data_IF_316449245502
#
_entry.id   IF_316449245502
#
_cell.length_a   1.000
_cell.length_b   1.000
_cell.length_c   1.000
_cell.angle_alpha   90.00
_cell.angle_beta   90.00
_cell.angle_gamma   90.00
#
_symmetry.space_group_name_H-M   'P 1'
#
loop_
_entity.id
_entity.type
_entity.pdbx_description
1 polymer ?
#
# COMPACT_ATOMS: atom_id res chain seq x y z
N UNK A 1 -5.75 5.61 10.35
CA UNK A 1 -6.88 5.04 10.17
C UNK A 1 -7.06 5.99 8.42
N UNK A 2 -6.22 6.45 7.79
CA UNK A 2 -6.45 7.39 6.61
C UNK A 2 -6.93 6.29 5.23
N UNK A 3 -6.08 5.13 5.08
CA UNK A 3 -6.39 4.32 3.87
C UNK A 3 -7.88 3.25 4.77
N UNK A 4 -8.13 3.23 5.73
CA UNK A 4 -9.61 2.48 5.89
C UNK A 4 -10.49 3.55 5.56
N UNK A 5 -10.11 5.12 6.46
CA UNK A 5 -11.27 5.72 5.88
C UNK A 5 -11.36 6.11 4.52
N UNK A 6 -10.42 5.86 3.88
CA UNK A 6 -10.44 6.34 2.38
C UNK A 6 -11.24 5.00 2.09
N UNK A 7 -11.20 3.74 1.64
CA UNK A 7 -11.48 2.50 1.02
C UNK A 7 -13.36 2.37 1.98
N UNK A 8 -14.21 3.29 3.12
CA UNK A 8 -15.01 3.60 3.45
C UNK A 8 -15.69 4.35 2.42
N UNK A 9 -14.87 5.56 2.02
CA UNK A 9 -15.53 6.47 0.92
C UNK A 9 -15.60 5.53 -0.55
N UNK A 10 -15.21 4.54 -0.50
CA UNK A 10 -15.10 4.64 -2.25
C UNK A 10 -13.75 5.07 -2.82
N UNK A 11 -12.66 5.43 -1.69
CA UNK A 11 -11.53 5.72 -2.37
C UNK A 11 -10.59 4.76 -1.96
N UNK A 12 -9.38 4.92 -3.14
CA UNK A 12 -8.77 3.92 -3.34
C UNK A 12 -7.27 4.56 -3.02
N UNK A 13 -6.12 4.34 -2.29
CA UNK A 13 -5.20 4.86 -1.59
C UNK A 13 -3.69 3.77 -1.93
N UNK A 14 -2.64 4.91 -1.91
CA UNK A 14 -1.17 3.73 -1.83
C UNK A 14 -0.72 4.60 -0.70
N UNK A 15 0.12 3.44 0.08
CA UNK A 15 0.85 4.18 0.95
C UNK A 15 2.25 3.95 0.43
N UNK A 16 3.11 4.87 0.36
CA UNK A 16 4.25 4.69 -0.36
C UNK A 16 5.49 5.34 0.84
N UNK A 17 6.60 4.49 0.67
CA UNK A 17 7.66 5.17 2.08
C UNK A 17 8.98 5.33 0.88
N UNK A 18 9.26 4.39 -0.31
CA UNK A 18 10.08 4.59 -1.31
C UNK A 18 9.88 5.98 -2.02
N UNK A 19 10.17 6.94 -1.88
CA UNK A 19 9.91 8.45 -1.95
C UNK A 19 11.08 9.53 -2.23
N UNK A 20 10.78 10.62 -3.09
CA UNK A 20 12.01 11.83 -3.16
C UNK A 20 11.96 12.44 -1.99
N UNK A 21 11.85 12.15 -0.97
CA UNK A 21 11.77 13.38 -0.03
C UNK A 21 12.34 14.63 -0.02
N UNK A 22 13.27 14.34 -0.43
CA UNK A 22 14.05 15.99 -0.64
C UNK A 22 13.13 16.89 -2.04
N UNK A 23 12.84 15.71 -2.93
CA UNK A 23 11.99 16.87 -4.05
C UNK A 23 10.95 17.11 -3.47
N UNK A 24 10.08 16.20 -2.57
CA UNK A 24 8.73 16.68 -2.14
C UNK A 24 8.92 17.56 -1.36
N UNK A 25 9.79 17.86 -0.06
CA UNK A 25 10.08 19.13 0.93
C UNK A 25 10.57 20.54 -0.05
N UNK A 26 11.02 20.30 -1.19
CA UNK A 26 11.35 21.68 -2.28
C UNK A 26 10.03 22.08 -2.66
N UNK A 27 9.15 21.30 -3.26
CA UNK A 27 8.10 21.53 -3.86
C UNK A 27 7.24 21.60 -3.66
N UNK A 28 6.91 21.69 -1.90
CA UNK A 28 5.69 22.04 -0.90
C UNK A 28 6.53 22.65 0.34
N UNK A 29 7.29 23.38 -0.52
CA UNK A 29 8.27 24.36 0.93
C UNK A 29 8.05 23.33 2.55
N UNK A 30 7.94 22.42 2.50
CA UNK A 30 8.25 21.78 3.91
C UNK A 30 9.42 21.87 4.91
N UNK A 31 8.83 22.84 6.10
CA UNK A 31 10.18 23.46 6.47
C UNK A 31 11.21 21.78 7.22
N UNK A 32 12.64 22.42 7.66
CA UNK A 32 13.23 21.40 7.81
C UNK A 32 13.24 20.24 9.05
N UNK A 33 12.87 21.67 9.95
CA UNK A 33 12.30 20.60 11.55
C UNK A 33 10.98 19.38 11.45
N UNK A 34 10.52 19.26 10.05
CA UNK A 34 9.49 18.69 10.18
C UNK A 34 9.96 16.97 8.93
N UNK A 35 10.30 15.66 9.54
CA UNK A 35 10.57 14.74 8.52
C UNK A 35 9.27 14.25 8.18
N UNK A 36 9.29 13.83 5.89
CA UNK A 36 8.68 13.86 5.45
C UNK A 36 8.52 11.93 5.51
N UNK A 37 7.52 10.99 5.99
CA UNK A 37 8.47 9.37 6.10
C UNK A 37 7.71 8.92 5.29
N UNK A 38 6.27 9.49 4.57
CA UNK A 38 5.11 8.59 3.74
C UNK A 38 4.40 9.24 2.92
N UNK A 39 4.14 9.00 1.99
CA UNK A 39 3.12 9.67 0.94
C UNK A 39 2.19 8.89 0.63
N UNK A 40 0.69 9.37 1.09
CA UNK A 40 -0.70 8.74 0.48
C UNK A 40 -1.40 9.60 -0.13
N UNK A 41 -1.35 8.48 -1.73
CA UNK A 41 -2.21 9.34 -2.76
C UNK A 41 -3.75 9.26 -2.62
N UNK A 42 -4.33 9.52 -3.04
CA UNK A 42 -6.17 8.91 -2.81
C UNK A 42 -6.73 9.23 -4.40
N UNK A 43 -7.74 8.20 -4.67
CA UNK A 43 -8.31 8.57 -5.87
C UNK A 43 -9.43 7.15 -6.25
N UNK A 44 -9.85 7.61 -7.01
CA UNK A 44 -11.10 6.66 -7.40
C UNK A 44 -10.30 5.52 -7.85
N UNK A 45 -10.02 4.14 -7.29
CA UNK A 45 -9.60 3.16 -8.40
C UNK A 45 -10.40 2.88 -9.39
N UNK A 46 -8.75 2.47 -10.40
CA UNK A 46 -9.14 2.31 -11.87
C UNK A 46 -8.88 0.57 -12.10
N UNK A 47 -8.08 0.34 -10.56
CA UNK A 47 -8.12 -1.14 -11.52
C UNK A 47 -8.56 -1.91 -9.51
N UNK A 48 -8.54 -3.29 -10.46
CA UNK A 48 -8.85 -3.99 -9.06
C UNK A 48 -8.01 -5.07 -8.63
N UNK A 49 -7.78 -5.34 -7.07
CA UNK A 49 -6.71 -6.31 -6.44
C UNK A 49 -7.76 -7.55 -6.49
N UNK A 50 -6.41 -8.61 -6.19
CA UNK A 50 -7.43 -9.89 -5.38
C UNK A 50 -6.16 -10.30 -4.41
N UNK A 51 -7.02 -10.74 -3.41
CA UNK A 51 -5.98 -11.33 -2.22
C UNK A 51 -5.68 -13.07 -2.77
N UNK A 52 -4.65 -13.30 -2.95
CA UNK A 52 -4.13 -14.74 -3.45
C UNK A 52 -3.41 -15.24 -2.15
N UNK A 53 -3.31 -16.48 -1.98
CA UNK A 53 -2.72 -17.63 -0.91
C UNK A 53 -1.21 -17.45 -1.08
N UNK A 54 -0.07 -17.23 -0.31
CA UNK A 54 0.85 -17.31 -0.37
C UNK A 54 1.58 -18.44 -0.98
N UNK A 55 2.49 -18.67 -1.71
CA UNK A 55 3.10 -19.86 -2.09
C UNK A 55 4.68 -19.92 -1.82
N UNK A 56 5.50 -19.35 -2.70
CA UNK A 56 6.85 -18.86 -2.89
C UNK A 56 7.12 -17.62 -3.12
N UNK A 57 6.77 -16.82 -3.32
CA UNK A 57 6.85 -14.96 -3.60
C UNK A 57 5.95 -13.89 -2.95
N UNK A 58 6.25 -12.76 -2.18
CA UNK A 58 5.33 -12.09 -2.07
C UNK A 58 5.15 -10.76 -3.45
N UNK A 59 5.79 -11.20 -4.34
CA UNK A 59 5.70 -10.43 -5.45
C UNK A 59 4.84 -9.99 -5.97
N UNK A 60 3.97 -9.40 -6.14
CA UNK A 60 2.73 -9.07 -6.56
C UNK A 60 3.00 -9.29 -8.06
N UNK A 61 1.93 -9.06 -8.70
CA UNK A 61 2.04 -9.60 -10.50
C UNK A 61 0.31 -9.17 -11.13
N UNK A 62 0.30 -8.95 -12.06
CA UNK A 62 -0.59 -7.85 -13.02
C UNK A 62 -0.68 -9.47 -13.93
N UNK A 63 -2.63 -9.64 -14.21
CA UNK A 63 -2.75 -10.80 -15.19
C UNK A 63 -3.11 -9.99 -16.20
N UNK A 64 -3.14 -10.31 -17.62
CA UNK A 64 -3.46 -9.90 -18.82
C UNK A 64 -4.64 -9.11 -18.67
N UNK A 65 -5.92 -9.25 -17.51
CA UNK A 65 -6.62 -8.49 -18.12
C UNK A 65 -6.94 -7.26 -17.29
N UNK A 66 -5.65 -7.00 -16.51
CA UNK A 66 -5.46 -5.98 -15.72
C UNK A 66 -5.43 -5.97 -13.92
N UNK A 67 -6.24 -7.33 -14.00
CA UNK A 67 -6.22 -7.36 -12.14
C UNK A 67 -5.17 -7.65 -11.46
N UNK A 68 -4.60 -7.12 -10.35
CA UNK A 68 -3.73 -7.43 -9.38
C UNK A 68 -3.65 -8.53 -8.38
N UNK A 69 -2.62 -9.50 -8.59
CA UNK A 69 -2.40 -10.19 -7.63
C UNK A 69 -2.06 -9.99 -6.62
N UNK A 70 -2.20 -10.21 -5.39
CA UNK A 70 -1.49 -9.72 -4.39
C UNK A 70 -1.13 -11.03 -3.28
N UNK A 71 -0.09 -12.01 -3.13
CA UNK A 71 -0.01 -13.23 -2.36
C UNK A 71 0.58 -12.70 -0.80
N UNK A 72 -0.52 -13.19 -0.04
CA UNK A 72 -0.59 -13.14 1.53
C UNK A 72 -0.23 -14.09 2.09
N UNK A 73 0.50 -14.61 3.07
CA UNK A 73 0.42 -15.57 4.13
C UNK A 73 -0.93 -15.71 5.01
N UNK A 74 -1.21 -16.78 4.85
CA UNK A 74 -2.66 -17.21 5.50
C UNK A 74 -2.28 -17.38 7.24
N UNK A 75 -3.51 -17.08 7.86
CA UNK A 75 -3.41 -16.59 9.37
C UNK A 75 -2.62 -17.50 10.36
N UNK A 76 -2.63 -18.90 9.85
CA UNK A 76 -1.88 -19.60 10.81
C UNK A 76 -0.70 -20.06 10.88
N UNK A 77 -0.13 -19.31 9.32
CA UNK A 77 1.24 -19.14 9.17
C UNK A 77 2.16 -17.44 10.00
N UNK A 78 1.34 -17.06 10.62
CA UNK A 78 1.42 -15.68 11.02
C UNK A 78 1.12 -15.79 12.70
N UNK A 79 0.09 -16.58 13.05
CA UNK A 79 -0.44 -16.74 14.53
C UNK A 79 0.88 -17.55 15.12
N UNK A 80 1.95 -17.18 16.04
CA UNK A 80 2.97 -17.88 17.02
C UNK A 80 1.81 -18.43 18.24
N UNK A 81 1.57 -19.91 18.59
CA UNK A 81 0.69 -20.62 19.15
C UNK A 81 2.06 -20.37 20.11
N UNK A 82 1.72 -20.08 21.70
CA UNK A 82 2.46 -20.80 22.97
C UNK A 82 1.88 -21.35 23.65
N UNK A 83 1.01 -22.36 23.45
CA UNK A 83 0.98 -23.58 24.26
C UNK A 83 -0.31 -24.81 23.15
#
# INVERSE_FOLDING_TARGET
NILLGAVKYGIGSCWMANIKVRKIKSLLEVPDKYQVKHVISLGYPDEESFMEPYEDSYKYWKNPDGTMHVPKRDLDDIIFKIF
#
